data_IF_508777069363
#
_entry.id   IF_508777069363
#
_cell.length_a   1.000
_cell.length_b   1.000
_cell.length_c   1.000
_cell.angle_alpha   90.00
_cell.angle_beta   90.00
_cell.angle_gamma   90.00
#
_symmetry.space_group_name_H-M   'P 1'
#
loop_
_entity.id
_entity.type
_entity.pdbx_description
1 polymer ?
#
# COMPACT_ATOMS: atom_id res chain seq x y z
N UNK A 1 15.47 14.30 -11.08
CA UNK A 1 15.29 12.48 -12.28
C UNK A 1 14.19 12.80 -13.37
N UNK A 2 14.50 11.96 -14.62
CA UNK A 2 13.04 11.94 -15.54
C UNK A 2 11.94 11.72 -14.96
N UNK A 3 10.74 12.79 -14.93
CA UNK A 3 9.44 11.98 -14.06
C UNK A 3 8.79 10.65 -14.90
N UNK A 4 9.58 10.08 -15.81
CA UNK A 4 9.47 8.36 -15.87
C UNK A 4 9.97 7.82 -15.30
N UNK A 5 10.91 7.98 -14.25
CA UNK A 5 11.36 7.21 -13.34
C UNK A 5 10.36 7.03 -11.84
N UNK A 6 10.61 8.62 -11.44
CA UNK A 6 9.93 9.02 -10.80
C UNK A 6 8.38 8.01 -10.57
N UNK A 7 7.82 8.04 -11.13
CA UNK A 7 6.58 7.41 -11.29
C UNK A 7 6.54 5.76 -11.44
N UNK A 8 7.68 4.99 -11.48
CA UNK A 8 7.66 3.92 -11.31
C UNK A 8 8.20 3.45 -10.36
N UNK A 9 9.10 4.71 -9.70
CA UNK A 9 9.11 3.89 -8.18
C UNK A 9 8.26 4.10 -7.11
N UNK A 10 7.08 5.17 -7.68
CA UNK A 10 6.27 5.47 -6.72
C UNK A 10 5.03 3.87 -6.92
N UNK A 11 4.88 3.47 -8.51
CA UNK A 11 4.36 2.66 -8.86
C UNK A 11 4.89 0.88 -8.02
N UNK A 12 6.08 0.87 -7.89
CA UNK A 12 6.48 -0.60 -7.98
C UNK A 12 6.84 -0.68 -6.40
N UNK A 13 6.91 0.63 -5.61
CA UNK A 13 7.59 0.58 -4.05
C UNK A 13 6.58 1.07 -3.26
N UNK A 14 5.50 2.04 -3.68
CA UNK A 14 4.11 2.24 -2.81
C UNK A 14 2.89 1.79 -3.07
N UNK A 15 2.68 1.73 -4.88
CA UNK A 15 1.55 1.51 -5.11
C UNK A 15 0.78 -0.10 -5.12
N UNK A 16 1.80 -0.95 -5.83
CA UNK A 16 1.36 -2.43 -5.87
C UNK A 16 1.60 -2.69 -4.58
N UNK A 17 2.28 -2.40 -3.36
CA UNK A 17 2.76 -3.19 -2.36
C UNK A 17 0.97 -2.48 -1.53
N UNK A 18 1.03 -0.95 -1.80
CA UNK A 18 -0.36 -0.59 -0.98
C UNK A 18 -1.52 -1.95 -1.35
N UNK A 19 -1.98 -1.77 -2.68
CA UNK A 19 -3.09 -2.73 -2.67
C UNK A 19 -2.86 -4.26 -2.85
N UNK A 20 -1.55 -4.38 -2.72
CA UNK A 20 -1.85 -6.21 -2.03
C UNK A 20 -1.50 -6.27 -0.57
N UNK A 21 -1.48 -5.41 0.06
CA UNK A 21 -1.67 -5.23 1.07
C UNK A 21 -3.21 -5.47 1.46
N UNK A 22 -3.63 -4.46 0.96
CA UNK A 22 -5.58 -4.28 1.06
C UNK A 22 -5.79 -5.59 0.85
N UNK A 23 -5.43 -6.30 -0.28
CA UNK A 23 -5.51 -7.62 -0.84
C UNK A 23 -5.85 -8.38 0.04
N UNK A 24 -4.65 -8.51 1.04
CA UNK A 24 -4.01 -9.62 2.26
C UNK A 24 -5.60 -9.59 3.20
N UNK A 25 -5.36 -8.17 3.62
CA UNK A 25 -5.95 -7.98 4.94
C UNK A 25 -7.77 -8.51 4.18
N UNK A 26 -8.28 -8.07 3.27
CA UNK A 26 -9.67 -8.60 2.78
C UNK A 26 -9.61 -10.41 2.68
N UNK A 27 -8.31 -10.85 2.36
CA UNK A 27 -8.71 -12.48 2.00
C UNK A 27 -7.92 -12.86 3.54
N UNK A 28 -7.58 -12.23 4.37
CA UNK A 28 -7.09 -12.94 6.22
C UNK A 28 -8.53 -12.75 6.36
N UNK A 29 -9.42 -11.35 6.53
CA UNK A 29 -10.38 -11.43 7.02
C UNK A 29 -11.19 -12.73 6.64
N UNK A 30 -11.76 -12.50 5.34
CA UNK A 30 -12.84 -13.77 4.74
C UNK A 30 -11.86 -15.05 5.03
N UNK A 31 -11.01 -15.41 5.36
CA UNK A 31 -10.44 -16.57 5.78
C UNK A 31 -10.63 -16.59 7.32
N UNK A 32 -10.76 -15.94 8.09
CA UNK A 32 -10.17 -15.92 9.64
C UNK A 32 -11.79 -16.17 9.63
N UNK A 33 -12.76 -15.41 9.25
CA UNK A 33 -14.46 -15.57 9.54
C UNK A 33 -15.54 -15.72 8.59
N UNK A 34 -15.26 -17.05 8.57
CA UNK A 34 -16.18 -17.95 7.98
C UNK A 34 -17.84 -17.55 8.89
N UNK A 35 -18.68 -16.92 7.46
CA UNK A 35 -19.62 -16.01 8.04
C UNK A 35 -19.54 -14.68 8.02
N UNK A 36 -18.90 -13.80 6.98
CA UNK A 36 -18.40 -12.96 6.81
C UNK A 36 -19.48 -11.91 6.66
N UNK A 37 -20.76 -12.49 6.17
CA UNK A 37 -21.50 -11.38 5.86
C UNK A 37 -22.87 -10.34 6.70
N UNK A 38 -22.31 -10.46 8.35
CA UNK A 38 -22.62 -9.51 9.24
C UNK A 38 -21.83 -8.23 9.14
N UNK A 39 -22.61 -7.27 8.57
CA UNK A 39 -21.63 -5.83 8.58
C UNK A 39 -20.89 -5.24 10.04
N UNK A 40 -21.24 -5.68 11.06
CA UNK A 40 -20.65 -5.35 12.15
C UNK A 40 -19.34 -5.91 12.42
N UNK A 41 -18.99 -7.30 11.85
CA UNK A 41 -18.07 -8.07 11.63
C UNK A 41 -17.08 -7.79 10.45
N UNK A 42 -17.36 -7.15 9.43
CA UNK A 42 -16.83 -6.30 8.31
C UNK A 42 -16.08 -5.09 8.87
N UNK A 43 -16.91 -4.22 9.60
CA UNK A 43 -16.44 -3.20 10.15
C UNK A 43 -15.21 -3.44 10.70
N UNK A 44 -15.31 -4.46 12.19
CA UNK A 44 -14.38 -4.69 13.21
C UNK A 44 -12.89 -5.24 12.10
N UNK A 45 -12.71 -6.02 10.99
CA UNK A 45 -12.25 -6.22 9.90
C UNK A 45 -11.51 -5.20 9.76
N UNK A 46 -12.20 -4.04 9.05
CA UNK A 46 -11.86 -3.02 8.22
C UNK A 46 -11.37 -2.14 9.19
N UNK A 47 -11.56 -1.91 10.35
CA UNK A 47 -10.79 -1.23 11.47
C UNK A 47 -9.87 -1.95 11.84
N UNK A 48 -9.05 -3.15 11.72
CA UNK A 48 -8.28 -3.82 12.12
C UNK A 48 -7.21 -3.37 11.02
N UNK A 49 -7.69 -3.55 10.15
CA UNK A 49 -7.61 -3.45 8.51
C UNK A 49 -6.53 -2.34 8.69
N UNK A 50 -7.46 -0.99 8.74
CA UNK A 50 -7.07 0.31 8.78
C UNK A 50 -5.75 0.88 9.95
N UNK A 51 -5.73 -0.22 10.71
CA UNK A 51 -4.72 0.10 11.96
C UNK A 51 -3.20 -0.35 10.86
N UNK A 52 -3.61 -1.16 10.83
CA UNK A 52 -2.01 -2.31 9.60
C UNK A 52 -1.70 -1.18 8.76
N UNK A 53 -2.68 -0.83 7.85
CA UNK A 53 -2.21 0.32 6.82
C UNK A 53 -1.66 1.58 7.58
N UNK A 54 -1.92 1.52 8.94
CA UNK A 54 -0.82 3.05 9.03
C UNK A 54 0.40 2.44 9.28
N UNK A 55 0.60 1.26 10.17
CA UNK A 55 1.82 0.46 9.82
C UNK A 55 2.64 0.63 8.85
N UNK A 56 1.69 -0.25 8.00
CA UNK A 56 2.55 -0.04 6.17
C UNK A 56 2.61 1.53 5.75
N UNK A 57 1.51 2.40 6.11
CA UNK A 57 2.59 3.39 5.79
C UNK A 57 3.42 4.27 6.47
N UNK A 58 3.74 3.89 7.35
CA UNK A 58 4.94 4.54 8.01
C UNK A 58 6.12 3.91 8.19
N UNK A 59 6.16 3.03 7.18
CA UNK A 59 7.37 2.32 7.01
C UNK A 59 7.81 2.84 5.42
N UNK A 60 6.66 3.05 4.78
CA UNK A 60 6.93 3.62 3.34
C UNK A 60 7.64 5.08 3.34
N UNK A 61 7.32 5.68 4.44
CA UNK A 61 7.44 7.25 4.49
C UNK A 61 8.69 7.94 4.16
N UNK A 62 9.34 7.32 4.57
CA UNK A 62 10.72 7.74 4.13
C UNK A 62 11.31 7.39 2.59
N UNK A 63 11.38 6.60 1.43
CA UNK A 63 10.98 6.59 0.32
C UNK A 63 10.17 7.23 -0.13
N UNK A 64 8.81 8.10 0.47
CA UNK A 64 7.72 8.61 -0.08
C UNK A 64 8.26 10.05 0.03
N UNK A 65 9.01 10.67 0.93
CA UNK A 65 9.49 11.87 1.47
C UNK A 65 10.78 12.04 0.62
N UNK A 66 11.13 10.95 -0.44
CA UNK A 66 12.54 11.18 -1.28
C UNK A 66 11.62 11.64 -2.73
N UNK A 67 10.61 10.65 -3.06
CA UNK A 67 10.27 11.35 -4.36
C UNK A 67 8.97 12.46 -4.32
N UNK A 68 8.88 13.04 -3.09
CA UNK A 68 8.05 14.23 -2.84
C UNK A 68 8.64 15.22 -3.02
N UNK A 69 10.16 15.75 -2.66
CA UNK A 69 11.12 16.56 -3.28
C UNK A 69 11.19 16.76 -4.15
N UNK A 70 10.87 15.79 -5.06
CA UNK A 70 11.21 15.97 -7.05
C UNK A 70 9.75 15.91 -7.84
N UNK A 71 8.79 15.80 -6.91
CA UNK A 71 7.58 15.92 -7.91
C UNK A 71 7.29 17.72 -7.93
N UNK A 72 6.23 17.90 -9.09
CA UNK A 72 6.71 19.55 -9.34
C UNK A 72 4.30 18.94 -9.64
N UNK A 73 4.04 17.69 -9.71
CA UNK A 73 2.76 17.97 -10.65
C UNK A 73 1.76 17.89 -9.76
N UNK A 74 0.56 18.46 -9.48
CA UNK A 74 -0.14 18.85 -8.07
C UNK A 74 -1.53 17.23 -8.24
N UNK A 75 -1.54 16.53 -9.33
CA UNK A 75 -2.00 15.51 -9.30
C UNK A 75 -1.21 14.44 -8.44
N UNK A 76 0.01 14.25 -8.53
CA UNK A 76 0.60 13.12 -8.27
C UNK A 76 1.18 13.54 -6.23
N UNK A 77 1.02 15.13 -6.37
CA UNK A 77 1.48 15.60 -5.21
C UNK A 77 0.07 15.29 -4.12
N UNK A 78 -1.14 15.55 -4.80
CA UNK A 78 -2.00 14.90 -3.76
C UNK A 78 -2.40 13.37 -3.71
N UNK A 79 -2.11 12.61 -4.62
CA UNK A 79 -1.60 10.98 -4.14
C UNK A 79 -0.66 10.60 -2.99
N UNK A 80 0.71 12.07 -3.16
CA UNK A 80 1.56 11.49 -2.43
C UNK A 80 1.38 11.74 -0.94
N UNK A 81 0.34 13.07 -0.80
CA UNK A 81 -0.45 13.49 0.63
C UNK A 81 -1.07 12.31 1.10
N UNK A 82 -2.10 11.41 0.25
CA UNK A 82 -2.54 9.88 0.83
C UNK A 82 -1.78 9.51 1.37
N UNK A 83 -0.78 9.05 1.16
CA UNK A 83 0.64 8.00 1.55
C UNK A 83 1.32 8.60 2.83
N UNK A 84 0.82 10.29 3.04
CA UNK A 84 1.68 10.91 4.03
C UNK A 84 1.00 10.68 5.72
N UNK A 85 1.46 10.34 6.66
CA UNK A 85 1.31 10.39 7.75
C UNK A 85 1.94 11.23 8.67
N UNK A 86 2.09 12.27 8.17
CA UNK A 86 3.26 13.57 9.40
C UNK A 86 3.11 15.10 9.49
N UNK A 87 1.85 15.22 8.21
CA UNK A 87 1.78 16.78 7.93
C UNK A 87 0.64 17.23 8.86
N UNK A 88 -0.72 16.52 9.28
CA UNK A 88 -1.61 17.25 10.17
C UNK A 88 -2.20 16.36 10.74
N UNK A 89 -2.81 16.42 11.86
CA UNK A 89 -3.85 15.12 12.29
C UNK A 89 -4.50 15.25 12.03
N UNK A 90 -5.72 16.08 11.42
CA UNK A 90 -7.03 15.94 10.42
C UNK A 90 -6.77 15.32 9.48
N UNK A 91 -5.71 15.41 8.84
CA UNK A 91 -5.11 14.30 7.64
C UNK A 91 -4.81 12.86 7.54
N UNK A 92 -4.08 12.80 8.66
CA UNK A 92 -4.37 11.05 9.60
C UNK A 92 -6.29 10.98 10.00
N UNK A 93 -6.70 11.75 10.29
CA UNK A 93 -7.96 10.36 10.54
C UNK A 93 -8.50 10.36 9.02
N UNK A 94 -8.80 11.47 8.00
CA UNK A 94 -9.14 11.46 6.90
C UNK A 94 -8.28 10.22 6.05
N UNK A 95 -7.05 10.04 6.17
CA UNK A 95 -6.67 9.27 5.47
C UNK A 95 -6.80 7.33 6.07
N UNK A 96 -7.38 7.58 7.94
CA UNK A 96 -7.37 6.34 8.56
C UNK A 96 -8.87 6.47 8.19
N UNK A 97 -9.54 7.02 7.54
CA UNK A 97 -10.95 6.90 7.02
C UNK A 97 -11.03 5.65 6.44
N UNK A 98 -10.50 6.41 5.01
CA UNK A 98 -10.06 6.63 3.67
C UNK A 98 -9.60 4.84 3.79
N UNK A 99 -8.38 4.48 4.74
CA UNK A 99 -8.27 3.27 4.51
C UNK A 99 -9.31 2.23 5.17
N UNK A 100 -10.03 2.67 6.14
CA UNK A 100 -11.33 2.10 6.80
C UNK A 100 -12.33 1.57 5.63
N UNK A 101 -12.42 2.78 4.75
CA UNK A 101 -13.43 2.43 3.92
C UNK A 101 -12.34 1.36 2.53
N UNK A 102 -11.65 1.64 2.31
CA UNK A 102 -10.71 1.02 1.36
C UNK A 102 -11.00 -0.84 1.55
N UNK A 103 -10.40 -0.53 3.08
CA UNK A 103 -10.27 -2.36 3.58
C UNK A 103 -11.79 -2.83 3.75
N UNK A 104 -12.94 -1.91 3.84
CA UNK A 104 -14.08 -2.44 3.76
C UNK A 104 -14.52 -2.95 2.53
N UNK A 105 -14.32 -2.33 1.44
CA UNK A 105 -14.28 -2.27 -0.19
C UNK A 105 -13.56 -3.75 -0.14
N UNK A 106 -12.39 -3.77 0.09
CA UNK A 106 -11.21 -4.92 -0.34
C UNK A 106 -11.78 -6.04 0.28
N UNK A 107 -12.25 -6.37 1.13
CA UNK A 107 -12.72 -7.54 2.00
C UNK A 107 -14.28 -7.77 1.29
N UNK A 108 -15.41 -6.59 0.45
CA UNK A 108 -16.45 -7.08 -0.07
C UNK A 108 -16.31 -7.49 -1.58
N UNK A 109 -15.29 -6.82 -2.18
CA UNK A 109 -14.52 -7.38 -3.47
C UNK A 109 -14.11 -8.46 -3.50
N UNK A 110 -12.76 -9.03 -2.23
CA UNK A 110 -12.14 -10.35 -2.74
C UNK A 110 -13.42 -11.78 -2.44
N UNK A 111 -14.34 -11.16 -1.71
CA UNK A 111 -15.67 -12.14 -1.40
C UNK A 111 -16.17 -12.44 -2.61
N UNK A 112 -16.33 -11.54 -3.35
CA UNK A 112 -17.52 -11.52 -4.65
C UNK A 112 -16.42 -12.36 -6.12
N UNK A 113 -14.64 -12.24 -5.66
CA UNK A 113 -13.98 -12.11 -7.15
C UNK A 113 -13.73 -13.79 -6.90
N UNK A 114 -13.15 -14.23 -5.08
CA UNK A 114 -12.16 -15.21 -5.21
C UNK A 114 -13.62 -16.37 -4.69
N UNK A 115 -13.13 -17.48 -4.88
CA UNK A 115 -14.10 -18.82 -4.02
C UNK A 115 -13.08 -19.12 -2.63
N UNK A 116 -14.11 -19.33 -1.61
CA UNK A 116 -13.66 -19.42 -0.43
C UNK A 116 -12.46 -21.12 -0.53
N UNK A 117 -12.32 -21.73 -1.28
CA UNK A 117 -11.33 -22.29 -1.17
C UNK A 117 -9.78 -21.96 -2.05
N UNK A 118 -10.06 -20.63 -2.44
CA UNK A 118 -8.82 -20.14 -3.33
C UNK A 118 -8.59 -18.76 -1.23
N UNK A 119 -9.35 -18.45 -1.52
CA UNK A 119 -9.60 -17.12 -0.16
C UNK A 119 -8.13 -18.20 1.49
N UNK A 120 -9.21 -19.38 1.24
CA UNK A 120 -8.42 -19.84 2.44
C UNK A 120 -6.94 -20.80 2.11
N UNK A 121 -7.07 -21.32 0.88
CA UNK A 121 -5.45 -21.80 0.13
C UNK A 121 -4.72 -21.09 -0.23
N UNK A 122 -4.57 -20.65 -1.69
CA UNK A 122 -3.20 -20.46 -2.32
C UNK A 122 -3.18 -18.84 -2.53
N UNK A 123 -4.30 -18.32 -2.43
CA UNK A 123 -4.49 -16.61 -3.15
C UNK A 123 -3.64 -15.59 -2.00
N UNK A 124 -3.38 -15.64 -0.98
CA UNK A 124 -2.43 -15.10 0.04
C UNK A 124 -1.19 -15.47 0.00
N UNK A 125 -0.55 -16.60 -1.09
CA UNK A 125 0.74 -16.61 -1.19
C UNK A 125 1.43 -15.96 -2.81
N UNK A 126 0.16 -15.98 -3.37
CA UNK A 126 0.62 -15.25 -4.76
C UNK A 126 0.36 -13.83 -4.50
N UNK A 127 -0.85 -13.13 -3.86
CA UNK A 127 -0.55 -11.84 -3.42
C UNK A 127 1.02 -11.67 -2.48
N UNK A 128 1.64 -12.06 -2.07
CA UNK A 128 2.69 -12.18 -1.33
C UNK A 128 3.75 -12.28 -2.31
N UNK A 129 3.71 -12.64 -3.30
CA UNK A 129 4.89 -12.89 -4.46
C UNK A 129 4.97 -12.00 -4.96
N UNK A 130 3.71 -11.24 -5.83
CA UNK A 130 3.47 -9.94 -6.14
C UNK A 130 4.13 -8.68 -5.96
N UNK A 131 3.50 -8.95 -4.41
CA UNK A 131 3.73 -7.63 -3.65
C UNK A 131 5.82 -7.34 -3.99
N UNK A 132 6.38 -8.85 -3.41
CA UNK A 132 7.88 -8.95 -2.93
C UNK A 132 8.68 -8.82 -4.51
N UNK A 133 7.92 -9.19 -5.58
CA UNK A 133 8.59 -9.13 -6.60
C UNK A 133 8.42 -7.75 -6.97
N UNK A 134 7.61 -6.60 -6.79
CA UNK A 134 7.21 -5.51 -7.00
C UNK A 134 7.98 -4.62 -6.40
N UNK A 135 8.27 -4.95 -4.72
CA UNK A 135 9.41 -4.42 -4.08
C UNK A 135 10.53 -4.30 -4.60
N UNK A 136 11.33 -5.64 -4.92
CA UNK A 136 12.13 -5.44 -5.16
C UNK A 136 12.29 -4.60 -6.54
N UNK A 137 11.65 -4.65 -7.77
CA UNK A 137 11.46 -4.07 -8.65
C UNK A 137 11.81 -2.49 -8.34
N UNK A 138 10.78 -2.21 -7.49
CA UNK A 138 10.86 -0.57 -6.96
C UNK A 138 12.32 -0.23 -6.17
N UNK A 139 13.05 -1.53 -5.66
CA UNK A 139 13.94 -1.05 -4.76
C UNK A 139 15.37 -0.86 -5.63
N UNK A 140 15.37 -1.69 -6.47
CA UNK A 140 16.40 -1.18 -7.67
C UNK A 140 16.37 -0.52 -8.42
N UNK A 141 15.26 0.31 -8.86
CA UNK A 141 15.10 1.12 -9.80
C UNK A 141 15.60 2.42 -8.90
N UNK A 142 14.99 2.55 -7.26
CA UNK A 142 16.07 3.73 -6.25
C UNK A 142 16.91 2.98 -5.65
N UNK A 143 18.02 2.47 -6.54
CA UNK A 143 19.22 1.88 -5.86
C UNK A 143 20.05 3.04 -6.23
N UNK A 144 19.87 3.03 -7.42
CA UNK A 144 20.80 4.75 -7.98
C UNK A 144 21.02 6.00 -7.15
N UNK A 145 19.40 6.58 -6.12
CA UNK A 145 19.79 7.39 -5.46
C UNK A 145 19.97 6.99 -3.94
N UNK A 146 19.55 5.76 -3.49
CA UNK A 146 19.98 5.42 -1.95
C UNK A 146 21.45 4.88 -2.03
N UNK A 147 21.86 4.94 -3.12
CA UNK A 147 23.68 3.98 -3.20
C UNK A 147 24.22 4.80 -2.97
N UNK A 148 25.70 4.79 -2.06
CA UNK A 148 26.42 5.81 -1.86
C UNK A 148 27.54 5.96 -3.22
N UNK A 149 27.13 5.01 -3.84
CA UNK A 149 27.98 5.34 -5.29
C UNK A 149 27.71 6.91 -6.36
N UNK A 150 26.67 6.79 -5.80
CA UNK A 150 26.19 8.64 -6.52
C UNK A 150 26.64 8.98 -5.98
N UNK A 151 27.31 9.20 -4.75
CA UNK A 151 27.98 10.27 -4.97
C UNK A 151 29.45 10.27 -5.33
N UNK A 152 29.80 9.40 -5.47
CA UNK A 152 31.33 9.13 -5.61
C UNK A 152 31.47 9.91 -7.43
N UNK A 153 30.29 9.02 -8.36
CA UNK A 153 30.27 10.10 -9.23
C UNK A 153 30.45 11.06 -9.82
N UNK A 154 30.17 12.03 -8.72
CA UNK A 154 30.01 13.39 -9.05
C UNK A 154 30.72 13.92 -8.35
N UNK A 155 32.00 13.05 -7.86
CA UNK A 155 33.73 13.55 -7.36
C UNK A 155 34.12 13.71 -8.49
#
# INVERSE_FOLDING_TARGET
MKMRRIMLVFVFLLLIPYICSLAIIGIGFNALVLHSTDPFRTAVGAFVGAIIMLTVKATIQRPMNLLAGDIYDSFLQQILRFFSIRLRPLLQVANFILDFVLCTLATIVIRLLLPLEWIVGTSTGFVILVMFISTCLGAYIEYDNLSIDAEIKQS
#
